data_IF_927889946468
#
_entry.id   IF_927889946468
#
_cell.length_a   1.000
_cell.length_b   1.000
_cell.length_c   1.000
_cell.angle_alpha   90.00
_cell.angle_beta   90.00
_cell.angle_gamma   90.00
#
_symmetry.space_group_name_H-M   'P 1'
#
loop_
_entity.id
_entity.type
_entity.pdbx_description
1 polymer ?
#
# COMPACT_ATOMS: atom_id res chain seq x y z
N UNK A 1 17.80 -11.08 0.18
CA UNK A 1 17.45 -10.16 -0.56
C UNK A 1 15.94 -10.22 0.23
N UNK A 2 15.30 -9.15 0.48
CA UNK A 2 13.49 -8.70 0.87
C UNK A 2 12.86 -8.96 -0.51
N UNK A 3 12.11 -9.41 -0.21
CA UNK A 3 10.83 -9.59 -1.18
C UNK A 3 9.68 -8.87 -0.84
N UNK A 4 9.24 -7.93 -1.31
CA UNK A 4 8.27 -6.80 -1.08
C UNK A 4 7.39 -6.95 -2.44
N UNK A 5 6.22 -7.17 -1.70
CA UNK A 5 4.85 -6.95 -2.99
C UNK A 5 4.31 -5.78 -2.73
N UNK A 6 3.43 -4.88 -3.91
CA UNK A 6 2.94 -3.39 -3.25
C UNK A 6 1.63 -3.74 -4.36
N UNK A 7 0.53 -4.24 -3.64
CA UNK A 7 -0.55 -4.49 -3.66
C UNK A 7 -1.69 -2.95 -4.17
N UNK A 8 -2.20 -2.70 -5.16
CA UNK A 8 -2.67 -1.89 -5.12
C UNK A 8 -4.07 -2.40 -6.53
N UNK A 9 -4.95 -0.95 -5.71
CA UNK A 9 -5.67 -0.68 -6.69
C UNK A 9 -5.97 0.38 -7.60
N UNK A 10 -5.97 1.12 -8.85
CA UNK A 10 -6.68 2.16 -9.94
C UNK A 10 -7.21 2.35 -10.58
N UNK A 11 -8.43 3.52 -10.36
CA UNK A 11 -9.55 3.83 -11.34
C UNK A 11 -8.69 4.95 -12.45
N UNK A 12 -8.15 5.83 -11.96
CA UNK A 12 -7.51 6.65 -12.72
C UNK A 12 -6.09 6.85 -13.11
N UNK A 13 -5.16 5.73 -12.49
CA UNK A 13 -4.05 5.88 -12.63
C UNK A 13 -2.77 6.40 -11.17
N UNK A 14 -3.21 7.25 -10.55
CA UNK A 14 -3.07 8.32 -10.02
C UNK A 14 -2.19 6.95 -8.53
N UNK A 15 -3.10 6.27 -7.95
CA UNK A 15 -2.37 5.22 -7.16
C UNK A 15 -1.47 4.55 -7.75
N UNK A 16 -1.84 3.88 -8.98
CA UNK A 16 -1.16 3.22 -9.81
C UNK A 16 0.82 3.61 -9.99
N UNK A 17 0.24 5.27 -10.01
CA UNK A 17 1.60 5.89 -9.97
C UNK A 17 2.96 5.84 -8.75
N UNK A 18 1.86 6.34 -7.70
CA UNK A 18 2.26 5.84 -6.34
C UNK A 18 3.19 4.40 -6.31
N UNK A 19 2.54 3.19 -6.52
CA UNK A 19 2.56 2.18 -6.31
C UNK A 19 4.07 1.63 -7.20
N UNK A 20 4.26 2.24 -8.25
CA UNK A 20 5.64 1.90 -8.91
C UNK A 20 6.70 2.83 -8.63
N UNK A 21 6.24 3.87 -8.02
CA UNK A 21 7.40 4.68 -7.23
C UNK A 21 7.54 3.78 -5.80
N UNK A 22 6.81 3.20 -4.82
CA UNK A 22 6.71 2.48 -3.77
C UNK A 22 8.08 1.02 -4.65
N UNK A 23 7.40 0.81 -5.12
CA UNK A 23 8.41 -0.39 -5.42
C UNK A 23 9.68 0.06 -6.43
N UNK A 24 9.92 1.11 -6.66
CA UNK A 24 11.31 1.39 -7.36
C UNK A 24 12.21 2.05 -6.15
N UNK A 25 11.55 2.92 -5.28
CA UNK A 25 12.18 3.24 -3.94
C UNK A 25 12.77 1.59 -3.31
N UNK A 26 12.02 0.39 -3.17
CA UNK A 26 12.40 -0.49 -2.64
C UNK A 26 13.28 -1.23 -3.19
N UNK A 27 13.50 -1.26 -4.24
CA UNK A 27 14.40 -2.23 -4.99
C UNK A 27 15.68 -1.40 -5.40
N UNK A 28 15.50 -0.27 -4.90
CA UNK A 28 16.87 1.11 -5.16
C UNK A 28 17.53 0.74 -3.57
N UNK A 29 16.77 0.07 -2.52
CA UNK A 29 17.56 -0.50 -1.68
C UNK A 29 17.81 -1.92 -1.23
N UNK A 30 17.67 -2.48 -2.56
CA UNK A 30 18.02 -3.72 -2.28
C UNK A 30 17.08 -4.85 -2.65
N UNK A 31 16.07 -4.39 -2.41
CA UNK A 31 14.78 -5.48 -2.18
C UNK A 31 14.36 -6.02 -3.86
N UNK A 32 13.30 -7.31 -3.57
CA UNK A 32 13.34 -7.52 -4.77
C UNK A 32 12.09 -6.99 -4.89
N UNK A 33 10.66 -6.23 -5.40
CA UNK A 33 9.62 -5.44 -5.47
C UNK A 33 9.14 -5.57 -6.64
N UNK A 34 8.00 -5.54 -6.50
CA UNK A 34 6.86 -5.72 -7.51
C UNK A 34 5.70 -5.28 -7.49
N UNK A 35 5.31 -4.53 -7.95
CA UNK A 35 3.60 -3.54 -8.54
C UNK A 35 2.89 -4.33 -8.72
N UNK A 36 1.61 -4.81 -8.34
CA UNK A 36 1.06 -6.15 -8.38
C UNK A 36 -1.02 -5.24 -8.46
N UNK A 37 -1.23 -5.32 -8.98
CA UNK A 37 -2.92 -5.07 -9.15
C UNK A 37 -3.58 -6.11 -8.39
N UNK A 38 -4.50 -5.67 -7.48
CA UNK A 38 -5.11 -6.59 -5.93
C UNK A 38 -5.76 -7.60 -6.60
N UNK A 39 -6.41 -7.22 -7.85
CA UNK A 39 -7.46 -8.58 -8.50
C UNK A 39 -6.45 -9.65 -9.36
N UNK A 40 -4.79 -9.44 -9.04
CA UNK A 40 -3.63 -11.05 -9.36
C UNK A 40 -2.76 -11.27 -8.35
N UNK A 41 -3.69 -10.55 -6.87
CA UNK A 41 -3.19 -10.64 -5.87
C UNK A 41 -3.73 -11.66 -4.42
N UNK A 42 -3.53 -12.77 -3.85
CA UNK A 42 -4.05 -12.99 -2.80
C UNK A 42 -3.46 -13.29 -1.92
N UNK A 43 -4.11 -13.41 -0.83
CA UNK A 43 -3.55 -13.60 0.19
C UNK A 43 -2.34 -15.19 0.69
N UNK A 44 -2.75 -15.48 -0.27
CA UNK A 44 -1.52 -17.01 -0.37
C UNK A 44 -0.20 -17.07 -0.62
N UNK A 45 -0.24 -15.71 -1.32
CA UNK A 45 1.10 -14.79 -1.52
C UNK A 45 1.60 -14.46 -0.69
N UNK A 46 1.26 -13.87 0.76
CA UNK A 46 1.90 -12.86 1.29
C UNK A 46 2.93 -13.89 2.22
N UNK A 47 2.67 -15.33 1.80
CA UNK A 47 3.57 -15.91 2.97
C UNK A 47 4.98 -16.17 1.97
N UNK A 48 5.50 -15.57 0.81
CA UNK A 48 6.02 -15.40 -0.51
C UNK A 48 7.10 -14.49 0.41
N UNK A 49 6.33 -13.16 1.08
CA UNK A 49 6.76 -11.61 0.95
C UNK A 49 6.84 -11.64 2.27
N UNK A 50 8.66 -10.58 2.32
CA UNK A 50 8.97 -10.07 3.90
C UNK A 50 8.21 -9.35 4.16
N UNK A 51 8.04 -8.52 3.49
CA UNK A 51 6.66 -7.25 3.50
C UNK A 51 5.90 -6.80 1.93
N UNK A 52 5.02 -6.32 3.02
CA UNK A 52 3.98 -5.82 1.56
C UNK A 52 3.19 -4.23 1.92
N UNK A 53 3.03 -3.27 0.79
CA UNK A 53 2.72 -2.18 0.85
C UNK A 53 1.47 -2.34 0.23
N UNK A 54 0.55 -1.55 0.73
CA UNK A 54 -1.22 -1.53 0.02
C UNK A 54 -1.50 -0.37 -0.30
N UNK A 55 -1.79 0.07 -1.75
CA UNK A 55 -2.45 0.96 -1.89
C UNK A 55 -3.71 0.95 -2.36
N UNK A 56 -4.35 2.08 -2.28
CA UNK A 56 -5.77 2.41 -2.53
C UNK A 56 -6.34 3.61 -2.32
N UNK A 57 -7.45 4.16 -3.47
CA UNK A 57 -7.20 5.58 -3.23
C UNK A 57 -8.89 6.19 -2.15
N UNK A 58 -9.35 6.84 -2.24
CA UNK A 58 -10.63 7.33 -1.43
C UNK A 58 -11.29 7.31 -2.54
N UNK A 59 -12.15 6.19 -1.77
CA UNK A 59 -13.87 5.80 -2.73
C UNK A 59 -14.55 6.46 -1.80
N UNK A 60 -15.53 7.38 -2.69
CA UNK A 60 -16.80 7.52 -2.37
C UNK A 60 -17.04 8.35 -1.17
N UNK A 61 -17.59 7.33 -0.06
CA UNK A 61 -17.38 8.27 1.61
C UNK A 61 -16.23 8.07 2.31
N UNK A 62 -15.23 8.14 1.93
CA UNK A 62 -14.13 8.12 2.24
C UNK A 62 -13.54 6.64 2.99
N UNK A 63 -13.85 5.78 2.12
CA UNK A 63 -13.59 4.36 2.27
C UNK A 63 -12.87 3.34 1.31
N UNK A 64 -12.32 2.34 1.66
CA UNK A 64 -11.54 1.67 0.60
C UNK A 64 -12.35 0.66 -0.30
N UNK A 65 -12.06 0.81 -1.50
CA UNK A 65 -12.70 0.39 -3.07
C UNK A 65 -12.99 -1.11 -2.75
N UNK A 66 -14.52 -1.24 -2.34
CA UNK A 66 -14.82 -2.60 -1.98
C UNK A 66 -15.24 -4.08 -2.26
N UNK A 67 -15.12 -3.28 -4.10
CA UNK A 67 -15.66 -4.47 -4.72
C UNK A 67 -13.77 -5.68 -4.82
N UNK A 68 -12.84 -5.71 -4.94
CA UNK A 68 -11.89 -5.82 -5.60
C UNK A 68 -10.93 -5.55 -4.18
N UNK A 69 -10.44 -4.19 -3.86
CA UNK A 69 -9.50 -3.87 -2.89
C UNK A 69 -9.90 -4.11 -1.34
N UNK A 70 -11.07 -4.35 -0.89
CA UNK A 70 -11.90 -4.92 0.41
C UNK A 70 -11.58 -6.31 0.64
N UNK A 71 -12.10 -6.89 -0.27
CA UNK A 71 -11.92 -8.44 0.00
C UNK A 71 -10.78 -8.96 0.25
N UNK A 72 -9.17 -8.46 -0.63
CA UNK A 72 -8.16 -8.94 -0.52
C UNK A 72 -7.20 -8.68 0.61
N UNK A 73 -7.68 -7.22 1.07
CA UNK A 73 -7.08 -6.61 2.23
C UNK A 73 -7.35 -7.58 3.20
N UNK A 74 -9.06 -7.89 3.82
CA UNK A 74 -9.51 -8.70 4.48
C UNK A 74 -8.97 -9.69 4.66
N UNK A 75 -8.28 -10.44 3.90
CA UNK A 75 -7.92 -11.86 3.58
C UNK A 75 -6.80 -11.73 4.00
N UNK A 76 -5.88 -10.83 3.54
CA UNK A 76 -4.12 -10.56 3.91
C UNK A 76 -4.09 -9.93 5.27
N UNK A 77 -5.08 -9.46 5.77
CA UNK A 77 -4.46 -9.10 7.56
C UNK A 77 -4.81 -9.75 8.12
N UNK A 78 -5.48 -10.86 7.81
CA UNK A 78 -5.15 -12.27 9.01
C UNK A 78 -4.00 -13.26 8.37
N UNK A 79 -3.50 -12.82 7.67
CA UNK A 79 -2.24 -13.55 7.60
C UNK A 79 -0.59 -13.06 7.39
N UNK A 80 -0.86 -11.91 7.53
CA UNK A 80 0.24 -10.73 7.52
C UNK A 80 1.25 -10.89 8.78
N UNK A 81 0.35 -11.29 9.89
CA UNK A 81 1.17 -11.46 11.00
C UNK A 81 2.18 -10.01 11.69
N UNK A 82 3.55 -10.76 11.73
CA UNK A 82 4.53 -9.57 12.22
C UNK A 82 5.32 -8.45 11.04
N UNK A 83 4.85 -9.24 9.79
CA UNK A 83 5.60 -8.38 8.74
C UNK A 83 5.10 -7.48 8.70
N UNK A 84 6.28 -6.47 8.10
CA UNK A 84 6.23 -4.99 7.88
C UNK A 84 5.12 -4.61 6.69
N UNK A 85 4.27 -3.92 7.16
CA UNK A 85 2.94 -2.99 6.64
C UNK A 85 3.05 -1.91 5.93
N UNK A 86 2.90 -1.45 4.51
CA UNK A 86 3.06 -0.02 4.47
C UNK A 86 1.69 0.58 3.78
N UNK A 87 0.92 1.67 4.51
CA UNK A 87 -0.15 1.85 2.78
C UNK A 87 -0.24 3.34 2.63
N UNK A 88 -0.77 3.39 1.28
CA UNK A 88 -0.69 4.61 0.82
C UNK A 88 -1.50 4.55 0.10
N UNK A 89 -2.02 5.88 -0.46
CA UNK A 89 -3.23 6.06 -1.49
C UNK A 89 -3.50 7.76 -1.63
N UNK A 90 -4.44 7.89 -3.06
CA UNK A 90 -4.01 9.33 -3.39
C UNK A 90 -5.87 9.53 -3.16
N UNK A 91 -6.29 10.70 -3.03
CA UNK A 91 -7.73 11.26 -2.72
C UNK A 91 -8.38 12.57 -3.18
N UNK A 92 -9.31 12.54 -3.83
CA UNK A 92 -9.29 13.85 -4.50
C UNK A 92 -10.29 15.20 -4.18
N UNK A 93 -11.01 14.37 -2.46
CA UNK A 93 -11.44 15.61 -1.85
C UNK A 93 -11.84 14.91 -0.18
N UNK A 94 -11.80 15.63 0.31
CA UNK A 94 -11.94 15.14 2.07
C UNK A 94 -10.61 15.32 2.24
N UNK A 95 -10.10 15.16 3.63
CA UNK A 95 -9.05 15.28 4.77
C UNK A 95 -8.44 14.01 4.53
N UNK A 96 -8.14 12.97 4.19
CA UNK A 96 -7.63 11.82 4.29
C UNK A 96 -8.19 10.88 5.30
N UNK A 97 -9.37 10.93 5.49
CA UNK A 97 -10.10 10.29 6.68
C UNK A 97 -10.27 8.75 6.28
N UNK A 98 -10.09 8.71 5.37
CA UNK A 98 -9.93 6.96 5.00
C UNK A 98 -8.51 6.44 5.42
N UNK A 99 -7.32 6.98 5.13
CA UNK A 99 -6.08 6.48 5.63
C UNK A 99 -5.92 6.44 7.06
N UNK A 100 -6.66 7.52 7.52
CA UNK A 100 -6.77 7.57 9.07
C UNK A 100 -7.58 6.02 9.97
N UNK A 101 -8.98 6.06 9.42
CA UNK A 101 -9.39 4.85 9.41
C UNK A 101 -9.30 3.07 8.98
N UNK A 102 -8.10 3.31 8.31
CA UNK A 102 -7.71 1.85 7.37
C UNK A 102 -6.20 1.84 8.39
N UNK A 103 -5.82 2.70 8.36
CA UNK A 103 -4.56 2.62 9.58
C UNK A 103 -5.16 1.69 11.01
N UNK A 104 -5.97 2.61 11.54
CA UNK A 104 -6.65 2.43 12.57
C UNK A 104 -7.11 0.69 12.65
N UNK A 105 -7.61 0.30 11.57
CA UNK A 105 -7.97 -1.23 11.05
C UNK A 105 -6.58 -2.03 11.39
N UNK A 106 -5.87 -1.52 10.58
CA UNK A 106 -4.28 -2.30 10.43
C UNK A 106 -4.20 -2.74 11.87
N UNK A 107 -4.03 -1.54 12.48
CA UNK A 107 -3.70 -1.78 14.05
C UNK A 107 -4.33 -2.81 14.60
N UNK A 108 -5.26 -2.58 15.00
CA UNK A 108 -6.53 -3.47 15.73
C UNK A 108 -6.43 -4.70 15.13
N UNK A 109 -5.91 -5.35 14.10
CA UNK A 109 -5.53 -6.00 13.43
C UNK A 109 -4.65 -7.04 14.41
N UNK A 110 -3.33 -6.36 14.81
CA UNK A 110 -2.25 -6.31 15.31
C UNK A 110 -1.05 -6.07 14.18
N UNK A 111 -1.42 -5.60 13.05
CA UNK A 111 -0.44 -5.73 12.07
C UNK A 111 1.17 -4.42 11.99
N UNK A 112 2.26 -4.96 11.91
CA UNK A 112 2.86 -3.59 12.22
C UNK A 112 3.23 -2.49 10.87
N UNK A 113 2.02 -1.75 11.10
CA UNK A 113 2.16 -0.70 10.44
C UNK A 113 3.29 0.42 10.41
N UNK A 114 4.59 0.36 9.06
CA UNK A 114 5.53 0.80 9.48
C UNK A 114 5.52 2.49 9.09
N UNK A 115 4.83 3.19 7.70
CA UNK A 115 4.30 4.41 7.82
C UNK A 115 3.10 4.06 7.01
N UNK A 116 2.40 5.32 6.60
CA UNK A 116 1.18 5.46 5.63
C UNK A 116 1.25 6.81 4.69
N UNK A 117 1.13 7.73 3.85
CA UNK A 117 0.96 8.34 3.30
C UNK A 117 0.18 8.33 1.92
N UNK A 118 0.05 9.69 2.04
CA UNK A 118 -1.29 9.87 0.94
C UNK A 118 -1.11 11.56 0.37
N UNK A 119 -1.34 10.81 -0.95
CA UNK A 119 -1.47 12.28 -1.98
C UNK A 119 -2.71 12.85 -2.67
N UNK A 120 -2.47 13.94 -2.79
CA UNK A 120 -3.95 15.05 -3.52
C UNK A 120 -3.62 14.45 -4.82
N UNK A 121 -4.94 13.81 -5.22
CA UNK A 121 -5.13 13.59 -6.77
C UNK A 121 -3.73 13.17 -7.56
N UNK A 122 -3.12 13.37 -8.83
CA UNK A 122 -2.01 12.81 -9.27
C UNK A 122 -1.25 13.43 -8.41
N UNK A 123 0.47 12.25 -7.98
CA UNK A 123 1.65 12.29 -7.67
C UNK A 123 2.26 12.90 -7.93
N UNK A 124 2.18 14.31 -7.32
CA UNK A 124 3.58 15.45 -7.74
C UNK A 124 5.09 14.68 -7.97
N UNK A 125 6.04 15.72 -7.77
CA UNK A 125 7.50 15.50 -7.83
C UNK A 125 7.72 15.06 -6.37
N UNK A 126 7.45 15.31 -5.46
CA UNK A 126 7.48 15.92 -4.33
C UNK A 126 6.75 14.22 -3.33
N UNK A 127 5.26 13.87 -3.74
CA UNK A 127 5.09 13.07 -4.12
C UNK A 127 5.43 11.66 -3.92
N UNK A 128 6.14 11.47 -5.66
CA UNK A 128 6.67 10.35 -5.92
C UNK A 128 8.17 9.97 -5.15
N UNK A 129 8.71 11.75 -4.77
CA UNK A 129 9.66 11.33 -3.67
C UNK A 129 9.57 10.14 -2.72
N UNK A 130 8.22 10.96 -2.41
CA UNK A 130 8.23 9.97 -0.29
C UNK A 130 7.39 8.69 -0.67
N UNK A 131 7.34 8.52 -1.84
CA UNK A 131 6.79 7.07 -2.63
C UNK A 131 7.69 6.14 -2.56
N UNK A 132 8.79 6.87 -3.14
CA UNK A 132 10.54 6.38 -2.82
C UNK A 132 10.79 5.74 -1.88
N UNK A 133 11.09 6.79 -0.83
CA UNK A 133 11.30 6.71 0.63
C UNK A 133 10.51 5.47 1.31
N UNK A 134 9.08 5.41 1.32
CA UNK A 134 8.36 4.80 1.98
C UNK A 134 8.33 2.87 1.25
N UNK A 135 8.67 3.30 0.13
CA UNK A 135 9.58 1.75 0.08
C UNK A 135 11.11 1.28 0.48
N UNK A 136 11.77 2.67 0.54
CA UNK A 136 12.88 2.02 0.90
C UNK A 136 12.61 1.38 2.43
N UNK A 137 11.82 2.18 3.23
CA UNK A 137 11.75 2.30 4.54
C UNK A 137 11.10 1.14 4.68
N UNK A 138 10.39 0.63 3.64
CA UNK A 138 10.06 -1.13 4.28
C UNK A 138 10.92 -1.62 3.72
N UNK A 139 11.72 -1.76 2.69
CA UNK A 139 12.73 -2.89 2.37
C UNK A 139 13.76 -3.05 3.53
N UNK A 140 13.67 -1.60 4.66
CA UNK A 140 15.03 -1.90 5.32
C UNK A 140 14.40 -2.15 6.77
N UNK A 141 13.45 -2.48 7.23
CA UNK A 141 12.14 -3.06 8.02
C UNK A 141 12.57 -4.07 8.68
#
# INVERSE_FOLDING_TARGET
MSKIAVVYWTGTGNTEEMANAVAQGAEAAGAEAKAVLVSDFSADEVGDCDAVAFGCPAMGAEELEPDEFEPVWEACKGVLGQKPVALFGSYGWGGGEWMDSWKEDAEAAGLKVVDVLIANEAPDEEAVEACGALGRQLAEA
#
